data_IF_724177567778
#
_entry.id   IF_724177567778
#
_cell.length_a   1.000
_cell.length_b   1.000
_cell.length_c   1.000
_cell.angle_alpha   90.00
_cell.angle_beta   90.00
_cell.angle_gamma   90.00
#
_symmetry.space_group_name_H-M   'P 1'
#
loop_
_entity.id
_entity.type
_entity.pdbx_description
1 polymer ?
#
# COMPACT_ATOMS: atom_id res chain seq x y z
N UNK A 1 -21.65 -12.38 15.35
CA UNK A 1 -22.87 -11.19 16.39
C UNK A 1 -22.19 -10.09 16.75
N UNK A 2 -21.48 -9.67 15.65
CA UNK A 2 -20.08 -8.51 15.89
C UNK A 2 -20.83 -7.18 15.01
N UNK A 3 -21.77 -7.42 13.82
CA UNK A 3 -21.77 -6.73 12.88
C UNK A 3 -22.89 -5.38 13.28
N UNK A 4 -23.30 -5.00 15.05
CA UNK A 4 -23.76 -3.98 14.76
C UNK A 4 -22.79 -2.82 15.69
N UNK A 5 -22.13 -3.27 15.87
CA UNK A 5 -20.91 -1.92 16.12
C UNK A 5 -19.84 -1.34 15.49
N UNK A 6 -19.72 -2.40 14.26
CA UNK A 6 -19.07 -1.46 12.81
C UNK A 6 -19.99 -1.14 12.24
N UNK A 7 -21.38 -1.41 11.96
CA UNK A 7 -21.95 -0.34 11.50
C UNK A 7 -22.26 0.94 12.27
N UNK A 8 -22.02 1.34 13.34
CA UNK A 8 -22.06 2.57 14.13
C UNK A 8 -20.90 3.33 13.54
N UNK A 9 -19.78 3.11 13.78
CA UNK A 9 -18.71 3.67 13.53
C UNK A 9 -18.18 4.09 11.48
N UNK A 10 -18.79 2.65 10.63
CA UNK A 10 -18.85 3.19 9.37
C UNK A 10 -20.31 4.55 9.11
N UNK A 11 -20.83 4.45 9.66
CA UNK A 11 -22.04 5.82 9.64
C UNK A 11 -21.31 6.93 9.54
N UNK A 12 -20.60 7.12 10.98
CA UNK A 12 -19.77 8.64 11.09
C UNK A 12 -18.72 9.35 10.35
N UNK A 13 -18.21 8.07 9.75
CA UNK A 13 -17.50 8.39 9.24
C UNK A 13 -15.71 8.44 9.67
N UNK A 14 -14.60 9.47 9.44
CA UNK A 14 -13.40 9.43 10.37
C UNK A 14 -12.66 8.25 10.63
N UNK A 15 -11.94 8.44 11.59
CA UNK A 15 -10.90 7.75 11.90
C UNK A 15 -11.83 6.59 12.78
N UNK A 16 -11.19 5.38 11.87
CA UNK A 16 -11.93 4.09 12.18
C UNK A 16 -10.91 3.50 13.56
N UNK A 17 -10.74 2.58 14.57
CA UNK A 17 -10.49 2.08 15.37
C UNK A 17 -11.11 0.86 15.06
N UNK A 18 -10.18 -0.21 14.86
CA UNK A 18 -10.68 -1.99 14.63
C UNK A 18 -10.17 -2.56 16.25
N UNK A 19 -11.63 -2.96 16.78
CA UNK A 19 -11.19 -3.58 18.15
C UNK A 19 -10.42 -5.18 17.98
N UNK A 20 -9.78 -4.88 19.03
CA UNK A 20 -8.94 -6.63 19.18
C UNK A 20 -9.80 -7.50 19.41
N UNK A 21 -9.12 -9.15 18.45
CA UNK A 21 -9.83 -10.01 18.25
C UNK A 21 -10.93 -9.86 16.99
N UNK A 22 -11.26 -8.84 16.50
CA UNK A 22 -10.85 -9.09 14.82
C UNK A 22 -10.63 -9.97 13.83
N UNK A 23 -10.74 -11.39 13.47
CA UNK A 23 -9.94 -11.95 12.25
C UNK A 23 -10.84 -11.99 10.99
N UNK A 24 -11.36 -11.61 10.86
CA UNK A 24 -11.64 -11.09 9.40
C UNK A 24 -12.74 -10.16 9.22
N UNK A 25 -12.46 -9.00 8.04
CA UNK A 25 -13.50 -7.54 7.60
C UNK A 25 -14.09 -8.42 6.50
N UNK A 26 -15.42 -8.67 6.09
CA UNK A 26 -15.93 -8.12 5.17
C UNK A 26 -15.93 -7.10 4.45
N UNK A 27 -16.20 -6.86 3.41
CA UNK A 27 -16.60 -5.64 2.49
C UNK A 27 -17.75 -4.94 2.46
N UNK A 28 -18.80 -6.09 2.95
CA UNK A 28 -20.28 -6.01 2.64
C UNK A 28 -20.56 -5.17 4.29
N UNK A 29 -19.30 -4.75 4.95
CA UNK A 29 -19.81 -3.58 6.23
C UNK A 29 -19.38 -2.32 6.00
N UNK A 30 -18.63 -2.03 4.89
CA UNK A 30 -17.85 -0.45 4.95
C UNK A 30 -18.71 -0.28 3.23
N UNK A 31 -18.95 -1.12 2.68
CA UNK A 31 -20.03 -0.63 0.90
C UNK A 31 -21.22 0.63 1.85
N UNK A 32 -21.54 0.62 3.15
CA UNK A 32 -22.69 1.12 3.60
C UNK A 32 -22.05 2.48 4.64
N UNK A 33 -20.47 2.47 4.59
CA UNK A 33 -20.61 4.04 5.22
C UNK A 33 -20.94 5.39 4.09
N UNK A 34 -21.38 6.21 4.68
CA UNK A 34 -22.28 6.98 4.63
C UNK A 34 -21.50 8.57 4.36
N UNK A 35 -20.15 8.12 5.06
CA UNK A 35 -19.53 9.18 4.90
C UNK A 35 -17.61 8.68 5.08
N UNK A 36 -16.87 9.99 4.00
CA UNK A 36 -15.75 9.43 4.32
C UNK A 36 -14.54 8.88 5.79
N UNK A 37 -13.99 8.18 5.30
CA UNK A 37 -13.12 7.45 6.30
C UNK A 37 -11.98 8.10 5.98
N UNK A 38 -11.15 8.65 7.07
CA UNK A 38 -10.00 9.04 6.80
C UNK A 38 -8.60 8.34 7.07
N UNK A 39 -8.91 7.69 7.99
CA UNK A 39 -7.93 6.74 8.83
C UNK A 39 -7.83 5.51 9.52
N UNK A 40 -7.54 4.25 9.22
CA UNK A 40 -8.16 3.47 10.32
C UNK A 40 -6.71 2.57 10.98
N UNK A 41 -7.44 2.28 12.26
CA UNK A 41 -6.17 1.89 13.02
C UNK A 41 -6.33 0.53 13.36
N UNK A 42 -5.08 -0.80 13.12
CA UNK A 42 -5.60 -1.85 12.88
C UNK A 42 -5.11 -2.68 14.23
N UNK A 43 -5.98 -3.66 14.59
CA UNK A 43 -5.74 -4.21 15.83
C UNK A 43 -4.22 -5.45 16.21
N UNK A 44 -3.55 -5.51 17.39
CA UNK A 44 -2.43 -6.25 17.22
C UNK A 44 -2.39 -7.61 16.50
N UNK A 45 -3.53 -8.08 16.42
CA UNK A 45 -4.15 -9.39 15.99
C UNK A 45 -3.76 -9.39 14.30
N UNK A 46 -4.09 -8.22 13.81
CA UNK A 46 -4.08 -8.34 12.45
C UNK A 46 -3.13 -8.85 11.53
N UNK A 47 -3.23 -9.44 10.51
CA UNK A 47 -2.20 -10.04 9.68
C UNK A 47 -1.73 -9.07 8.58
N UNK A 48 -0.87 -9.14 7.85
CA UNK A 48 -0.77 -8.73 6.73
C UNK A 48 -1.85 -8.95 5.24
N UNK A 49 -2.20 -10.22 4.99
CA UNK A 49 -3.21 -10.70 4.60
C UNK A 49 -4.52 -9.86 4.99
N UNK A 50 -4.75 -9.72 6.27
CA UNK A 50 -6.20 -9.01 6.30
C UNK A 50 -6.34 -7.68 6.09
N UNK A 51 -4.90 -6.70 6.48
CA UNK A 51 -4.74 -5.52 6.09
C UNK A 51 -5.29 -5.26 4.47
N UNK A 52 -4.71 -6.15 3.34
CA UNK A 52 -4.90 -5.75 1.84
C UNK A 52 -6.01 -6.22 1.46
N UNK A 53 -6.83 -7.48 2.00
CA UNK A 53 -8.18 -7.59 1.88
C UNK A 53 -8.71 -7.02 2.20
N UNK A 54 -8.47 -6.13 3.34
CA UNK A 54 -9.76 -4.84 3.80
C UNK A 54 -9.41 -3.51 3.24
N UNK A 55 -8.60 -3.57 2.00
CA UNK A 55 -8.07 -2.53 0.95
C UNK A 55 -8.41 -2.78 -0.52
N UNK A 56 -8.31 -3.63 -0.85
CA UNK A 56 -8.62 -4.45 -2.04
C UNK A 56 -10.30 -4.50 -2.44
N UNK A 57 -11.18 -4.66 -1.44
CA UNK A 57 -12.17 -4.91 -1.36
C UNK A 57 -13.15 -3.79 -1.29
N UNK A 58 -12.60 -2.27 -1.47
CA UNK A 58 -13.50 -1.02 -1.45
C UNK A 58 -13.54 -1.00 -3.06
N UNK A 59 -14.46 -1.73 -4.08
CA UNK A 59 -14.65 -0.86 -5.10
C UNK A 59 -14.34 0.21 -5.77
N UNK A 60 -13.52 0.75 -6.35
CA UNK A 60 -12.79 2.23 -6.55
C UNK A 60 -13.39 3.09 -6.96
N UNK A 61 -14.53 3.15 -8.25
CA UNK A 61 -15.16 3.65 -8.91
C UNK A 61 -16.33 4.57 -8.40
N UNK A 62 -17.01 4.13 -6.62
CA UNK A 62 -18.65 4.89 -6.86
C UNK A 62 -18.49 5.55 -4.97
N UNK A 63 -16.94 5.39 -4.61
CA UNK A 63 -17.30 6.00 -3.05
C UNK A 63 -15.97 7.32 -3.02
N UNK A 64 -16.46 8.29 -2.33
CA UNK A 64 -15.19 9.05 -2.08
C UNK A 64 -14.43 8.47 -0.78
N UNK A 65 -13.30 7.48 -1.10
CA UNK A 65 -12.41 7.04 -0.14
C UNK A 65 -11.31 7.96 0.28
N UNK A 66 -11.08 8.73 1.28
CA UNK A 66 -10.13 9.28 1.53
C UNK A 66 -9.16 8.77 3.11
N UNK A 67 -9.08 7.96 2.94
CA UNK A 67 -8.44 6.57 3.71
C UNK A 67 -6.90 7.68 3.29
N UNK A 68 -6.32 8.24 4.27
CA UNK A 68 -4.69 8.99 4.14
C UNK A 68 -4.14 8.35 4.71
N UNK A 69 -5.05 7.68 5.99
CA UNK A 69 -3.31 7.25 7.19
C UNK A 69 -4.19 5.67 7.41
N UNK A 70 -3.03 5.36 7.15
CA UNK A 70 -3.17 3.54 7.81
C UNK A 70 -1.72 3.89 9.47
N UNK A 71 -2.68 2.95 10.52
CA UNK A 71 -2.39 2.93 11.53
C UNK A 71 -2.22 1.67 12.21
N UNK A 72 -1.53 1.07 12.75
CA UNK A 72 -1.51 0.13 14.02
C UNK A 72 -1.28 0.10 15.61
N UNK A 73 -1.33 -0.27 17.00
CA UNK A 73 -1.18 0.06 17.78
C UNK A 73 0.57 0.19 18.25
N UNK A 74 0.61 1.13 18.90
CA UNK A 74 1.99 1.22 19.41
C UNK A 74 2.55 0.13 19.89
N UNK A 75 2.00 -0.78 20.54
CA UNK A 75 2.21 -1.47 21.36
C UNK A 75 2.33 -2.92 20.37
N UNK A 76 2.20 -3.09 18.96
CA UNK A 76 1.94 -3.71 17.72
C UNK A 76 3.49 -4.62 17.60
N UNK A 77 3.51 -6.01 18.14
CA UNK A 77 5.16 -6.36 17.94
C UNK A 77 5.66 -6.73 16.71
N UNK A 78 4.66 -6.61 15.51
CA UNK A 78 5.25 -6.83 14.31
C UNK A 78 4.91 -6.09 13.06
N UNK A 79 4.19 -4.75 13.27
CA UNK A 79 4.07 -4.06 12.44
C UNK A 79 4.00 -2.31 13.05
N UNK A 80 4.43 -1.27 12.17
CA UNK A 80 4.43 0.08 12.77
C UNK A 80 3.99 0.83 11.38
N UNK A 81 3.48 1.93 12.03
CA UNK A 81 2.60 2.65 11.41
C UNK A 81 4.40 4.31 11.51
N UNK A 82 4.64 4.94 10.00
CA UNK A 82 5.50 5.62 10.01
C UNK A 82 4.99 6.48 9.00
N UNK A 83 4.69 7.87 9.29
CA UNK A 83 3.59 8.76 8.31
C UNK A 83 2.59 8.11 8.02
N UNK A 84 1.59 7.66 8.43
CA UNK A 84 0.17 6.53 8.13
C UNK A 84 0.33 5.40 7.13
N UNK A 85 1.83 4.77 6.83
CA UNK A 85 2.23 3.93 5.99
C UNK A 85 2.33 2.88 7.05
N UNK A 86 2.38 1.64 6.60
CA UNK A 86 2.57 0.35 7.67
C UNK A 86 3.68 -0.18 6.71
N UNK A 87 4.54 -0.51 7.82
CA UNK A 87 5.66 -1.02 7.57
C UNK A 87 5.79 -2.53 9.06
N UNK A 88 6.83 -3.31 8.60
CA UNK A 88 6.94 -4.17 9.19
C UNK A 88 8.10 -3.41 10.98
N UNK A 89 8.03 -3.91 11.46
CA UNK A 89 8.71 -3.47 12.96
C UNK A 89 10.23 -3.01 12.86
N UNK A 90 10.79 -3.53 12.44
CA UNK A 90 12.09 -3.89 11.69
C UNK A 90 12.31 -2.66 10.68
N UNK A 91 11.28 -2.15 9.93
CA UNK A 91 11.04 -0.88 9.16
C UNK A 91 11.67 -1.77 7.88
N UNK A 92 11.91 -3.11 7.58
CA UNK A 92 12.67 -3.59 6.39
C UNK A 92 11.59 -3.59 5.01
N UNK A 93 10.13 -4.23 5.79
CA UNK A 93 9.19 -4.17 4.29
C UNK A 93 8.04 -3.19 4.95
N UNK A 94 7.84 -2.71 3.59
CA UNK A 94 6.36 -1.76 2.87
C UNK A 94 5.46 -3.16 3.30
N UNK A 95 4.69 -2.31 3.90
CA UNK A 95 3.59 -3.73 4.05
C UNK A 95 2.32 -3.03 3.62
N UNK A 96 1.64 -1.76 3.62
CA UNK A 96 0.31 -1.38 3.29
C UNK A 96 0.53 0.49 3.10
N UNK A 97 0.35 0.80 1.57
CA UNK A 97 0.39 2.15 1.94
C UNK A 97 -1.20 2.54 1.71
N UNK A 98 -1.85 3.69 2.06
CA UNK A 98 -3.11 4.61 2.09
C UNK A 98 -3.59 4.64 0.97
N UNK A 99 -4.77 4.20 0.21
CA UNK A 99 -5.54 4.20 -1.07
C UNK A 99 -5.60 5.63 -1.54
N UNK A 100 -6.25 6.59 -0.59
CA UNK A 100 -6.48 8.01 -0.32
C UNK A 100 -5.42 8.60 -0.61
N UNK A 101 -4.30 8.49 -0.43
CA UNK A 101 -3.01 9.27 -1.10
C UNK A 101 -2.92 9.44 -2.61
N UNK A 102 -2.42 10.43 -3.17
CA UNK A 102 -2.26 10.78 -4.07
C UNK A 102 -1.10 11.43 -4.63
N UNK A 103 -0.71 11.50 -5.95
CA UNK A 103 0.59 12.22 -6.34
C UNK A 103 2.25 11.31 -5.75
N UNK A 104 2.95 11.96 -5.56
CA UNK A 104 4.30 11.05 -5.82
C UNK A 104 4.24 10.68 -4.16
N UNK A 105 5.42 9.43 -4.12
CA UNK A 105 5.84 8.80 -2.76
C UNK A 105 7.31 8.08 -3.05
N UNK A 106 8.05 8.60 -2.01
CA UNK A 106 8.95 7.53 -1.80
C UNK A 106 9.49 6.72 -0.99
N UNK A 107 9.40 5.84 -1.24
CA UNK A 107 9.87 4.51 -0.28
C UNK A 107 10.72 4.87 0.84
N UNK A 108 11.01 4.91 2.01
CA UNK A 108 12.17 5.28 2.44
C UNK A 108 13.71 4.33 2.67
N UNK A 109 14.53 5.46 2.42
CA UNK A 109 15.67 4.32 2.06
C UNK A 109 16.29 3.23 3.21
N UNK A 110 16.38 2.11 3.34
CA UNK A 110 16.27 0.57 4.42
C UNK A 110 15.38 0.05 4.35
N UNK A 111 14.42 0.20 3.66
CA UNK A 111 13.45 -0.72 3.10
C UNK A 111 14.28 -1.56 2.23
N UNK A 112 13.64 -3.15 2.10
CA UNK A 112 14.52 -4.31 1.38
C UNK A 112 12.91 -4.66 0.67
N UNK A 113 11.87 -4.64 1.31
CA UNK A 113 10.84 -5.24 0.47
C UNK A 113 9.66 -4.82 -0.04
N UNK A 114 9.04 -4.56 -0.82
CA UNK A 114 7.46 -3.99 -0.74
C UNK A 114 6.74 -4.85 -0.98
N UNK A 115 5.60 -5.37 -0.26
CA UNK A 115 5.22 -6.50 0.11
C UNK A 115 4.05 -6.98 -0.48
N UNK A 116 3.20 -8.08 -0.61
CA UNK A 116 2.18 -8.27 -1.95
C UNK A 116 1.13 -7.37 -1.52
N UNK A 117 0.76 -6.55 -2.96
CA UNK A 117 -0.38 -5.56 -2.96
C UNK A 117 0.01 -4.21 -1.75
N UNK A 118 1.03 -4.12 -1.56
CA UNK A 118 1.41 -3.01 -0.60
C UNK A 118 0.92 -1.12 -0.89
N UNK A 119 0.90 -1.68 -2.54
CA UNK A 119 0.01 -0.31 -3.34
C UNK A 119 -0.82 -0.52 -4.18
N UNK A 120 -1.67 -1.53 -3.93
CA UNK A 120 -3.25 -2.02 -4.21
C UNK A 120 -3.94 -1.18 -4.62
N UNK A 121 -4.69 -0.90 -5.71
CA UNK A 121 -5.68 0.67 -5.63
C UNK A 121 -5.12 1.14 -5.11
N UNK A 122 -4.12 1.96 -5.05
CA UNK A 122 -4.08 2.84 -4.71
C UNK A 122 -4.07 4.31 -5.76
N UNK A 123 -4.03 5.33 -5.50
CA UNK A 123 -4.09 6.94 -6.67
C UNK A 123 -2.99 7.19 -6.66
N UNK A 124 -1.44 6.47 -6.39
CA UNK A 124 -0.10 7.89 -6.40
C UNK A 124 -0.27 7.34 -8.27
N UNK A 125 0.55 8.43 -8.43
CA UNK A 125 0.61 9.27 -9.83
C UNK A 125 2.35 8.65 -10.18
N UNK A 126 3.47 8.90 -8.76
CA UNK A 126 4.76 8.45 -9.31
C UNK A 126 5.32 7.86 -7.73
N UNK A 127 6.41 6.87 -8.24
CA UNK A 127 6.60 6.00 -7.22
C UNK A 127 8.37 6.21 -7.18
N UNK A 128 9.12 6.60 -5.70
CA UNK A 128 10.77 6.16 -5.80
C UNK A 128 10.65 5.29 -5.31
N UNK A 129 11.50 3.98 -5.71
CA UNK A 129 12.04 2.66 -4.74
C UNK A 129 13.21 2.95 -4.83
N UNK A 130 13.82 2.88 -3.44
CA UNK A 130 15.43 3.33 -3.27
C UNK A 130 16.23 2.17 -3.91
N UNK A 131 17.91 2.06 -3.28
CA UNK A 131 18.43 1.30 -3.66
C UNK A 131 18.61 -0.11 -3.01
N UNK A 132 17.93 0.19 -2.00
CA UNK A 132 17.71 -0.90 -0.19
C UNK A 132 16.53 -1.81 -1.04
N UNK A 133 15.70 -1.93 -1.53
CA UNK A 133 14.30 -2.56 -1.57
C UNK A 133 14.95 -3.46 -3.29
N UNK A 134 14.94 -4.62 -2.56
CA UNK A 134 15.55 -5.91 -3.56
C UNK A 134 14.36 -6.98 -4.09
N UNK A 135 13.13 -6.55 -3.00
CA UNK A 135 11.91 -7.88 -4.13
C UNK A 135 10.80 -6.55 -3.75
N UNK A 136 9.91 -6.27 -4.89
CA UNK A 136 8.24 -5.97 -5.51
C UNK A 136 7.96 -7.36 -5.27
N UNK A 137 7.02 -7.42 -4.40
CA UNK A 137 6.70 -9.12 -4.53
C UNK A 137 5.21 -8.61 -5.77
N UNK A 138 4.04 -9.53 -5.50
CA UNK A 138 3.22 -9.34 -6.28
C UNK A 138 2.05 -8.53 -6.03
N UNK A 139 1.82 -7.89 -7.12
CA UNK A 139 0.83 -7.04 -6.72
C UNK A 139 1.50 -5.32 -6.19
N UNK A 140 2.37 -5.54 -6.07
CA UNK A 140 3.27 -4.48 -4.65
C UNK A 140 3.33 -3.16 -5.11
N UNK A 141 3.37 -3.03 -6.63
CA UNK A 141 3.60 -1.94 -7.15
C UNK A 141 1.83 -1.45 -7.94
N UNK A 142 0.76 -2.33 -7.84
CA UNK A 142 -0.13 -2.41 -8.80
C UNK A 142 -0.94 -0.63 -8.13
N UNK A 143 -0.78 0.29 -8.74
CA UNK A 143 -1.07 1.61 -8.89
C UNK A 143 -2.08 1.54 -9.79
N UNK A 144 -3.44 2.15 -9.72
CA UNK A 144 -4.10 2.30 -11.00
C UNK A 144 -3.66 3.58 -11.99
N UNK A 145 -3.27 4.82 -11.06
CA UNK A 145 -2.92 5.72 -11.70
C UNK A 145 -1.77 6.09 -12.03
N UNK A 146 -0.88 5.31 -11.62
CA UNK A 146 0.93 5.44 -12.03
C UNK A 146 1.71 5.43 -13.66
N UNK A 147 1.82 6.96 -13.38
CA UNK A 147 2.10 7.83 -14.58
C UNK A 147 4.16 7.55 -14.92
N UNK A 148 4.78 7.63 -13.55
CA UNK A 148 5.98 7.16 -13.17
C UNK A 148 6.44 6.27 -12.13
N UNK A 149 7.82 5.67 -12.71
CA UNK A 149 8.33 4.41 -11.56
C UNK A 149 10.28 4.73 -11.72
N UNK A 150 10.14 5.26 -10.89
CA UNK A 150 12.01 5.51 -10.44
C UNK A 150 12.38 4.33 -9.84
N UNK A 151 13.55 3.39 -10.62
CA UNK A 151 13.90 2.28 -9.94
C UNK A 151 15.43 2.17 -9.86
N UNK A 152 15.44 1.26 -8.71
CA UNK A 152 17.27 0.55 -8.63
C UNK A 152 17.44 0.36 -9.86
N UNK A 153 18.97 0.96 -10.40
CA UNK A 153 19.32 0.28 -11.56
C UNK A 153 19.59 -1.69 -11.36
N UNK A 154 19.91 -2.00 -10.66
CA UNK A 154 19.63 -3.48 -10.24
C UNK A 154 18.57 -4.29 -10.44
N UNK A 155 17.37 -3.37 -10.47
CA UNK A 155 16.07 -3.71 -10.50
C UNK A 155 16.35 -4.08 -12.40
N UNK A 156 16.73 -3.41 -12.94
CA UNK A 156 17.27 -3.70 -14.59
C UNK A 156 17.38 -5.22 -15.09
N UNK A 157 18.49 -5.38 -14.02
CA UNK A 157 19.07 -7.52 -14.48
C UNK A 157 17.89 -8.75 -14.47
N UNK A 158 17.61 -9.45 -15.04
CA UNK A 158 16.33 -10.44 -15.14
C UNK A 158 16.70 -11.16 -14.07
N UNK A 159 18.24 -11.55 -13.77
CA UNK A 159 18.55 -12.55 -12.58
C UNK A 159 18.51 -12.17 -11.44
N UNK A 160 18.20 -10.34 -11.10
CA UNK A 160 17.96 -10.59 -9.38
C UNK A 160 16.64 -10.41 -9.15
N UNK A 161 15.86 -11.18 -10.06
CA UNK A 161 14.29 -11.23 -9.60
C UNK A 161 13.32 -10.43 -8.82
N UNK A 162 14.03 -9.07 -9.26
CA UNK A 162 13.02 -7.66 -8.68
C UNK A 162 11.89 -7.79 -8.39
N UNK A 163 10.93 -8.51 -9.31
CA UNK A 163 9.77 -8.40 -9.30
C UNK A 163 9.37 -9.67 -9.27
N UNK A 164 8.16 -9.71 -8.47
CA UNK A 164 7.15 -10.74 -8.13
C UNK A 164 6.06 -11.02 -9.67
N UNK A 165 5.99 -11.65 -9.95
CA UNK A 165 4.32 -12.11 -10.95
C UNK A 165 3.77 -11.42 -12.08
N UNK A 166 3.31 -9.98 -10.48
CA UNK A 166 2.00 -8.73 -11.21
C UNK A 166 2.69 -7.85 -10.54
N UNK A 167 3.62 -7.63 -10.39
CA UNK A 167 4.42 -6.61 -9.16
C UNK A 167 3.48 -5.15 -9.68
N UNK A 168 3.52 -4.65 -10.81
CA UNK A 168 3.22 -3.74 -11.55
C UNK A 168 1.96 -3.85 -12.27
N UNK A 169 1.15 -2.93 -12.33
CA UNK A 169 0.08 -3.61 -12.80
C UNK A 169 0.19 -3.16 -14.54
N UNK A 170 -0.87 -4.83 -15.15
CA UNK A 170 -0.25 -5.16 -16.69
C UNK A 170 1.06 -5.94 -16.95
N UNK A 171 1.91 -5.54 -16.18
CA UNK A 171 3.39 -5.96 -16.45
C UNK A 171 3.19 -7.73 -17.65
N UNK A 172 2.72 -8.59 -16.94
CA UNK A 172 2.19 -9.78 -16.98
C UNK A 172 1.08 -9.84 -17.72
N UNK A 173 0.48 -9.29 -18.18
CA UNK A 173 -0.89 -9.26 -18.83
C UNK A 173 -0.48 -8.08 -20.20
N UNK A 174 0.10 -7.41 -20.54
CA UNK A 174 0.33 -6.61 -21.60
C UNK A 174 0.03 -5.42 -21.68
N UNK A 175 -1.14 -5.06 -20.52
CA UNK A 175 -2.20 -4.07 -19.83
C UNK A 175 -1.47 -2.82 -19.35
N UNK A 176 -0.14 -2.88 -19.63
CA UNK A 176 0.56 -1.52 -18.79
C UNK A 176 0.19 -0.44 -19.54
N UNK A 177 -0.13 0.99 -19.08
CA UNK A 177 -0.51 2.02 -19.10
C UNK A 177 0.20 2.55 -20.25
N UNK A 178 -0.47 2.83 -21.14
CA UNK A 178 0.74 3.44 -22.59
C UNK A 178 1.63 4.25 -22.32
N UNK A 179 1.19 5.10 -20.96
CA UNK A 179 1.77 6.67 -20.00
C UNK A 179 2.56 6.64 -19.39
N UNK A 180 2.62 4.70 -18.90
CA UNK A 180 3.72 4.72 -17.76
C UNK A 180 5.17 4.63 -18.25
N UNK A 181 6.15 5.52 -17.43
CA UNK A 181 7.30 5.99 -17.23
C UNK A 181 8.18 4.91 -16.70
N UNK A 182 8.52 4.13 -16.93
CA UNK A 182 9.93 3.64 -16.29
C UNK A 182 11.12 3.91 -16.20
N UNK A 183 11.83 4.21 -15.26
CA UNK A 183 13.22 4.66 -15.07
C UNK A 183 14.06 3.68 -14.34
N UNK A 184 14.96 3.43 -14.97
CA UNK A 184 16.06 2.78 -14.06
C UNK A 184 17.00 3.80 -13.85
N UNK A 185 17.72 3.81 -12.25
CA UNK A 185 18.46 5.10 -12.06
C UNK A 185 20.01 4.26 -11.99
N UNK A 186 20.91 5.43 -12.60
CA UNK A 186 22.57 4.72 -12.75
C UNK A 186 23.43 5.26 -11.90
N UNK A 187 24.02 4.35 -11.90
CA UNK A 187 25.25 5.03 -10.82
C UNK A 187 25.36 6.45 -10.84
N UNK A 188 25.84 6.91 -12.13
CA UNK A 188 25.56 8.22 -12.45
C UNK A 188 24.92 8.89 -12.34
N UNK A 189 23.19 8.85 -12.37
CA UNK A 189 22.11 9.99 -11.32
C UNK A 189 22.27 10.52 -10.59
N UNK A 190 22.92 9.81 -9.40
CA UNK A 190 23.19 9.41 -8.33
C UNK A 190 24.09 11.05 -7.61
N UNK A 191 24.83 11.41 -7.95
CA UNK A 191 25.62 12.65 -7.43
C UNK A 191 25.15 14.08 -8.08
N UNK A 192 23.46 13.97 -8.29
CA UNK A 192 23.31 15.58 -8.84
C UNK A 192 21.68 15.97 -7.54
N UNK A 193 22.08 14.98 -7.06
CA UNK A 193 20.51 15.85 -5.79
C UNK A 193 21.15 15.76 -4.47
N UNK A 194 22.03 15.78 -4.21
CA UNK A 194 22.81 16.24 -2.76
C UNK A 194 23.07 17.72 -2.84
#
# INVERSE_FOLDING_TARGET
>A
VYTMQTAEYLMNGGDIVIPEGYKSWTVNDLQYARFPITSVTFPNNAGVGNMILFMSDFGIDDYPFSMYDYYVKADNPRFVSVDGVIFTADLKSLVAFPIGRTGHYDIPDGTEIVEYGAFLDTHLESVYVPDSVRLVDDLGLNSLHLKSLSLPAHAADPSARFFGYAAIAGLNTGSVPDDLIITYRTAASETSLR
#
